data_IF_120519395930
#
_entry.id   IF_120519395930
#
_cell.length_a   1.000
_cell.length_b   1.000
_cell.length_c   1.000
_cell.angle_alpha   90.00
_cell.angle_beta   90.00
_cell.angle_gamma   90.00
#
_symmetry.space_group_name_H-M   'P 1'
#
loop_
_entity.id
_entity.type
_entity.pdbx_description
1 polymer ?
#
# COMPACT_ATOMS: atom_id res chain seq x y z
N UNK A 1 -37.08 -12.07 -42.81
CA UNK A 1 -37.36 -11.12 -42.28
C UNK A 1 -38.43 -9.74 -43.17
N UNK A 2 -39.76 -10.62 -43.02
CA UNK A 2 -40.45 -9.79 -44.23
C UNK A 2 -42.18 -10.16 -43.57
N UNK A 3 -42.09 -10.95 -42.92
CA UNK A 3 -44.07 -11.80 -42.47
C UNK A 3 -44.31 -11.31 -41.32
N UNK A 4 -43.77 -10.56 -40.18
CA UNK A 4 -44.43 -10.37 -38.99
C UNK A 4 -44.75 -8.78 -39.06
N UNK A 5 -44.38 -7.52 -39.80
CA UNK A 5 -44.69 -7.01 -39.77
C UNK A 5 -46.31 -6.08 -40.21
N UNK A 6 -47.19 -7.19 -41.02
CA UNK A 6 -48.26 -6.73 -41.69
C UNK A 6 -49.42 -6.71 -40.76
N UNK A 7 -49.05 -7.52 -39.37
CA UNK A 7 -50.26 -7.29 -38.31
C UNK A 7 -50.57 -6.39 -37.67
N UNK A 8 -49.62 -5.58 -37.24
CA UNK A 8 -49.66 -4.66 -36.59
C UNK A 8 -49.98 -3.36 -37.68
N UNK A 9 -49.72 -3.21 -38.91
CA UNK A 9 -50.83 -2.13 -39.47
C UNK A 9 -52.07 -2.23 -39.72
N UNK A 10 -53.39 -3.30 -39.56
CA UNK A 10 -54.33 -3.63 -39.91
C UNK A 10 -54.91 -3.16 -38.41
N UNK A 11 -54.31 -3.07 -37.28
CA UNK A 11 -54.91 -2.46 -35.80
C UNK A 11 -55.18 -0.86 -35.65
N UNK A 12 -54.00 -0.18 -36.85
CA UNK A 12 -53.94 0.82 -36.61
C UNK A 12 -55.04 1.63 -38.05
N UNK A 13 -55.55 1.11 -38.63
CA UNK A 13 -56.39 2.16 -39.90
C UNK A 13 -57.63 1.86 -39.64
N UNK A 14 -58.17 1.59 -38.29
CA UNK A 14 -59.74 1.26 -38.10
C UNK A 14 -59.99 2.17 -37.00
N UNK A 15 -59.14 2.82 -36.57
CA UNK A 15 -59.25 3.69 -34.90
C UNK A 15 -59.14 5.31 -36.05
N UNK A 16 -59.35 5.38 -37.03
CA UNK A 16 -59.21 6.62 -37.82
C UNK A 16 -59.75 7.37 -38.24
N UNK A 17 -61.18 6.76 -38.19
CA UNK A 17 -62.13 7.32 -39.31
C UNK A 17 -63.59 7.67 -38.38
N UNK A 18 -63.34 8.12 -37.27
CA UNK A 18 -64.20 8.71 -35.81
C UNK A 18 -63.62 9.56 -35.43
N UNK A 19 -63.19 10.80 -36.15
CA UNK A 19 -62.63 11.97 -35.71
C UNK A 19 -63.90 12.75 -36.28
N UNK A 20 -64.85 13.63 -36.08
CA UNK A 20 -65.68 14.65 -35.98
C UNK A 20 -66.64 14.18 -37.43
N UNK A 21 -67.45 13.41 -36.87
CA UNK A 21 -68.93 14.09 -37.03
C UNK A 21 -69.26 14.34 -35.56
N UNK A 22 -69.63 15.45 -35.29
CA UNK A 22 -70.45 16.27 -34.08
C UNK A 22 -71.61 16.21 -34.84
N UNK A 23 -72.71 15.33 -33.72
CA UNK A 23 -73.80 15.61 -33.54
C UNK A 23 -74.57 13.98 -33.49
N UNK A 24 -74.48 12.95 -33.73
CA UNK A 24 -75.14 11.84 -33.32
C UNK A 24 -75.26 11.30 -31.83
N UNK A 25 -76.25 11.51 -30.61
CA UNK A 25 -76.60 10.53 -29.72
C UNK A 25 -76.62 9.27 -29.80
N UNK A 26 -75.43 8.47 -30.36
CA UNK A 26 -75.27 7.12 -29.90
C UNK A 26 -75.05 6.51 -28.33
N UNK A 27 -76.02 6.11 -27.93
CA UNK A 27 -75.61 5.65 -26.81
C UNK A 27 -75.11 4.22 -26.87
N UNK A 28 -73.96 4.00 -26.51
CA UNK A 28 -73.25 2.56 -26.54
C UNK A 28 -73.89 1.85 -25.97
N UNK A 29 -73.73 0.50 -26.38
CA UNK A 29 -74.71 -0.56 -26.51
C UNK A 29 -73.55 -2.02 -25.59
N UNK A 30 -74.23 -1.66 -24.29
CA UNK A 30 -73.21 -2.40 -23.24
C UNK A 30 -72.70 -3.70 -23.46
N UNK A 31 -73.23 -4.23 -24.41
CA UNK A 31 -72.96 -5.59 -25.25
C UNK A 31 -71.44 -5.57 -25.65
N UNK A 32 -70.82 -4.72 -26.25
CA UNK A 32 -69.90 -4.45 -26.72
C UNK A 32 -68.58 -4.36 -26.27
N UNK A 33 -68.39 -3.50 -25.28
CA UNK A 33 -67.58 -2.83 -24.12
C UNK A 33 -67.15 -3.94 -23.70
N UNK A 34 -68.28 -4.73 -22.98
CA UNK A 34 -68.22 -6.09 -22.21
C UNK A 34 -67.63 -6.84 -23.06
N UNK A 35 -67.68 -7.24 -24.03
CA UNK A 35 -66.55 -8.07 -25.27
C UNK A 35 -65.34 -8.01 -25.44
N UNK A 36 -64.90 -6.50 -25.60
CA UNK A 36 -63.73 -6.16 -26.11
C UNK A 36 -63.08 -6.49 -24.47
N UNK A 37 -63.53 -5.94 -22.99
CA UNK A 37 -62.57 -5.83 -21.82
C UNK A 37 -62.63 -7.39 -21.50
N UNK A 38 -63.23 -8.48 -21.26
CA UNK A 38 -63.35 -9.99 -21.59
C UNK A 38 -62.08 -10.35 -22.54
N UNK A 39 -62.40 -10.01 -23.73
CA UNK A 39 -61.17 -10.16 -24.71
C UNK A 39 -59.64 -9.44 -24.15
N UNK A 40 -59.77 -8.18 -23.52
CA UNK A 40 -58.12 -7.58 -23.16
C UNK A 40 -58.03 -8.47 -21.99
N UNK A 41 -59.07 -8.82 -20.85
CA UNK A 41 -58.39 -9.39 -20.14
C UNK A 41 -58.08 -11.23 -20.15
N UNK A 42 -58.48 -11.42 -20.88
CA UNK A 42 -58.45 -13.00 -21.44
C UNK A 42 -56.70 -12.66 -22.29
N UNK A 43 -56.26 -11.58 -22.82
CA UNK A 43 -55.11 -11.67 -23.69
C UNK A 43 -53.82 -11.24 -22.28
N UNK A 44 -54.21 -10.43 -21.81
CA UNK A 44 -53.64 -10.19 -20.23
C UNK A 44 -53.30 -11.29 -19.52
N UNK A 45 -53.59 -12.14 -19.06
CA UNK A 45 -54.14 -13.34 -18.40
C UNK A 45 -53.20 -14.31 -18.62
N UNK A 46 -53.37 -14.42 -20.48
CA UNK A 46 -52.56 -15.39 -21.06
C UNK A 46 -51.16 -14.77 -21.38
N UNK A 47 -51.16 -13.44 -21.31
CA UNK A 47 -49.58 -12.61 -21.36
C UNK A 47 -48.78 -13.10 -19.77
N UNK A 48 -49.55 -12.78 -18.96
CA UNK A 48 -48.83 -13.44 -17.32
C UNK A 48 -48.38 -14.51 -17.30
N UNK A 49 -49.63 -15.62 -17.46
CA UNK A 49 -49.16 -17.13 -17.29
C UNK A 49 -47.81 -17.23 -17.92
N UNK A 50 -47.75 -16.95 -19.54
CA UNK A 50 -46.79 -17.05 -20.01
C UNK A 50 -45.47 -16.60 -19.32
N UNK A 51 -45.39 -15.28 -19.03
CA UNK A 51 -44.28 -14.84 -18.34
C UNK A 51 -44.04 -15.91 -16.73
N UNK A 52 -45.13 -16.12 -15.89
CA UNK A 52 -44.98 -16.92 -15.02
C UNK A 52 -44.58 -18.12 -15.06
N UNK A 53 -44.60 -18.73 -16.15
CA UNK A 53 -44.67 -20.34 -16.43
C UNK A 53 -42.88 -20.03 -17.13
N UNK A 54 -42.58 -19.40 -17.97
CA UNK A 54 -41.30 -19.00 -17.63
C UNK A 54 -40.15 -18.13 -16.97
N UNK A 55 -40.43 -17.60 -16.10
CA UNK A 55 -39.63 -17.00 -15.12
C UNK A 55 -38.80 -17.94 -15.04
N UNK A 56 -38.86 -18.84 -14.00
CA UNK A 56 -37.90 -19.32 -13.72
C UNK A 56 -36.90 -20.31 -14.43
N UNK A 57 -36.96 -20.64 -15.66
CA UNK A 57 -36.14 -20.91 -16.92
C UNK A 57 -35.36 -19.29 -17.09
N UNK A 58 -35.56 -18.48 -17.12
CA UNK A 58 -34.70 -17.41 -17.65
C UNK A 58 -33.93 -17.21 -15.98
N UNK A 59 -34.24 -16.99 -15.13
CA UNK A 59 -33.57 -17.27 -14.05
C UNK A 59 -32.55 -18.34 -14.09
N UNK A 60 -32.47 -19.26 -14.11
CA UNK A 60 -31.77 -20.76 -14.19
C UNK A 60 -30.72 -20.17 -15.56
N UNK A 61 -32.06 -19.59 -16.31
CA UNK A 61 -30.11 -19.63 -17.41
C UNK A 61 -28.90 -18.18 -17.02
N UNK A 62 -29.72 -17.46 -16.44
CA UNK A 62 -28.56 -16.33 -15.97
C UNK A 62 -28.10 -16.72 -14.64
N UNK A 63 -28.50 -17.42 -13.95
CA UNK A 63 -27.81 -18.54 -13.11
C UNK A 63 -26.69 -19.23 -13.38
N UNK A 64 -26.99 -19.62 -14.48
CA UNK A 64 -25.91 -21.02 -14.96
C UNK A 64 -25.20 -20.10 -15.58
N UNK A 65 -25.34 -19.25 -16.50
CA UNK A 65 -24.27 -17.80 -17.00
C UNK A 65 -23.38 -17.56 -16.33
N UNK A 66 -23.73 -16.81 -14.56
CA UNK A 66 -22.81 -16.95 -14.01
C UNK A 66 -21.93 -17.34 -13.01
N UNK A 67 -22.59 -18.99 -12.86
CA UNK A 67 -21.79 -19.88 -12.29
C UNK A 67 -20.42 -20.50 -13.53
N UNK A 68 -21.12 -20.76 -14.53
CA UNK A 68 -20.36 -20.89 -15.40
C UNK A 68 -18.72 -19.99 -15.95
N UNK A 69 -18.85 -19.06 -15.89
CA UNK A 69 -18.01 -17.72 -15.97
C UNK A 69 -17.63 -17.02 -14.37
N UNK A 70 -17.57 -17.77 -13.41
CA UNK A 70 -17.23 -17.19 -12.03
C UNK A 70 -15.55 -17.47 -11.86
N UNK A 71 -15.42 -18.95 -12.12
CA UNK A 71 -14.00 -19.32 -12.19
C UNK A 71 -13.15 -18.79 -13.27
N UNK A 72 -13.51 -18.11 -14.05
CA UNK A 72 -12.86 -17.31 -15.38
C UNK A 72 -12.16 -15.71 -14.92
N UNK A 73 -13.42 -15.05 -14.09
CA UNK A 73 -13.52 -14.12 -13.38
C UNK A 73 -12.56 -13.51 -12.50
N UNK A 74 -12.59 -14.88 -11.96
CA UNK A 74 -12.15 -15.33 -10.55
C UNK A 74 -10.05 -15.53 -11.11
N UNK A 75 -9.81 -15.81 -11.76
CA UNK A 75 -8.76 -16.88 -12.57
C UNK A 75 -8.06 -15.05 -13.37
N UNK A 76 -8.80 -14.04 -13.85
CA UNK A 76 -8.24 -13.21 -14.61
C UNK A 76 -7.68 -12.01 -13.79
N UNK A 77 -8.83 -12.15 -12.63
CA UNK A 77 -8.28 -11.19 -11.39
C UNK A 77 -6.99 -11.73 -10.03
N UNK A 78 -6.88 -12.62 -10.00
CA UNK A 78 -6.00 -13.50 -9.56
C UNK A 78 -4.46 -13.34 -10.35
N UNK A 79 -4.67 -13.55 -12.13
CA UNK A 79 -3.56 -13.59 -12.96
C UNK A 79 -3.19 -12.07 -12.51
N UNK A 80 -4.23 -11.20 -12.92
CA UNK A 80 -3.90 -9.78 -12.38
C UNK A 80 -3.06 -8.86 -11.59
N UNK A 81 -3.42 -9.93 -10.11
CA UNK A 81 -2.63 -9.44 -8.69
C UNK A 81 -1.29 -9.98 -9.23
N UNK A 82 -0.98 -11.53 -9.18
CA UNK A 82 -0.33 -12.39 -9.51
C UNK A 82 1.23 -11.41 -10.21
N UNK A 83 0.41 -11.07 -11.22
CA UNK A 83 1.64 -10.11 -12.85
C UNK A 83 2.09 -8.97 -12.37
N UNK A 84 1.03 -8.31 -11.69
CA UNK A 84 1.51 -7.06 -10.54
C UNK A 84 2.46 -7.24 -9.40
N UNK A 85 2.60 -8.21 -8.70
CA UNK A 85 2.69 -8.40 -7.32
C UNK A 85 4.32 -7.92 -7.10
N UNK A 86 4.97 -8.21 -8.25
CA UNK A 86 6.10 -8.34 -8.72
C UNK A 86 6.75 -6.48 -8.72
N UNK A 87 5.47 -5.88 -9.31
CA UNK A 87 5.93 -4.26 -9.47
C UNK A 87 5.52 -3.84 -8.49
N UNK A 88 4.67 -3.91 -7.34
CA UNK A 88 4.31 -3.12 -6.57
C UNK A 88 5.44 -2.98 -5.35
N UNK A 89 5.67 -4.62 -5.43
CA UNK A 89 6.61 -4.56 -4.09
C UNK A 89 8.36 -4.13 -4.32
N UNK A 90 8.63 -4.06 -6.28
CA UNK A 90 10.05 -3.57 -6.62
C UNK A 90 9.51 -1.61 -6.38
N UNK A 91 8.28 -1.58 -6.68
CA UNK A 91 8.08 0.14 -6.52
C UNK A 91 8.13 0.22 -4.90
N UNK A 92 7.80 -0.15 -4.00
CA UNK A 92 8.13 -0.37 -2.51
C UNK A 92 9.56 -0.15 -2.24
N UNK A 93 9.78 -1.02 -2.73
CA UNK A 93 11.59 -1.28 -2.32
C UNK A 93 12.17 0.00 -3.24
N UNK A 94 12.02 0.70 -4.16
CA UNK A 94 12.49 1.71 -4.75
C UNK A 94 12.36 2.79 -4.09
N UNK A 95 10.82 3.23 -3.61
CA UNK A 95 10.41 4.28 -2.61
C UNK A 95 11.28 4.09 -1.35
N UNK A 96 11.87 2.82 -0.50
CA UNK A 96 12.47 2.98 0.51
C UNK A 96 13.39 3.45 0.08
N UNK A 97 14.13 3.28 -0.72
CA UNK A 97 15.72 3.46 -1.13
C UNK A 97 15.87 4.96 -1.40
N UNK A 98 14.64 5.30 -2.40
CA UNK A 98 14.57 6.90 -2.23
C UNK A 98 14.72 7.58 -1.12
N UNK A 99 13.92 7.08 -0.38
CA UNK A 99 13.58 7.86 1.09
C UNK A 99 15.09 7.58 1.71
N UNK A 100 15.57 6.79 1.79
CA UNK A 100 16.62 6.73 2.55
C UNK A 100 17.86 7.92 1.89
N UNK A 101 17.69 7.90 0.32
CA UNK A 101 18.90 8.72 -0.30
C UNK A 101 18.52 10.03 0.03
N UNK A 102 17.40 10.43 -0.12
CA UNK A 102 16.81 11.80 0.83
C UNK A 102 17.62 12.46 1.21
N UNK A 103 17.09 11.03 2.70
CA UNK A 103 17.51 11.70 4.30
C UNK A 103 19.37 11.88 4.32
N UNK A 104 19.87 10.85 3.61
CA UNK A 104 21.25 10.98 2.94
C UNK A 104 21.57 12.54 2.38
N UNK A 105 20.85 12.72 1.30
CA UNK A 105 21.14 14.27 0.51
C UNK A 105 20.52 15.51 1.11
N UNK A 106 19.81 15.20 2.32
CA UNK A 106 19.67 16.27 2.87
C UNK A 106 18.54 17.61 2.11
N UNK A 107 17.30 17.31 1.45
CA UNK A 107 16.56 18.09 0.86
C UNK A 107 15.24 18.11 1.83
N UNK A 108 15.57 17.21 3.12
CA UNK A 108 14.26 18.04 4.26
C UNK A 108 15.00 19.27 5.15
N UNK A 109 13.61 19.82 4.99
CA UNK A 109 14.09 21.30 5.86
C UNK A 109 15.25 21.43 6.98
N UNK A 110 16.24 22.18 6.21
CA UNK A 110 17.60 22.61 7.19
C UNK A 110 17.18 22.64 8.42
N UNK A 111 17.66 21.05 9.10
CA UNK A 111 18.00 21.34 10.77
C UNK A 111 19.72 22.03 10.35
N UNK A 112 20.13 22.71 10.17
CA UNK A 112 21.18 23.13 9.93
C UNK A 112 22.42 22.51 10.88
N UNK A 113 23.11 21.86 10.16
CA UNK A 113 24.23 20.71 11.21
C UNK A 113 24.85 21.87 12.59
N UNK A 114 24.53 20.47 13.84
CA UNK A 114 25.03 21.05 14.92
C UNK A 114 26.90 21.26 15.10
N UNK A 115 27.38 20.37 14.53
CA UNK A 115 28.44 20.05 14.53
C UNK A 115 29.31 20.72 13.02
N UNK A 116 30.35 20.93 13.35
CA UNK A 116 31.09 21.60 11.88
C UNK A 116 32.49 20.27 11.60
N UNK A 117 32.70 19.97 12.55
CA UNK A 117 34.19 18.59 12.94
C UNK A 117 33.68 17.90 13.56
N UNK A 118 34.43 16.23 13.56
CA UNK A 118 34.68 15.23 14.68
C UNK A 118 34.85 16.26 15.97
N UNK A 119 35.79 17.27 15.90
CA UNK A 119 35.98 17.29 17.29
C UNK A 119 35.16 18.07 17.95
N UNK A 120 34.21 18.73 17.68
CA UNK A 120 32.84 19.16 18.21
C UNK A 120 32.10 18.63 18.70
N UNK A 121 31.73 17.17 18.61
CA UNK A 121 31.16 16.38 19.10
C UNK A 121 31.55 16.33 20.59
N UNK A 122 33.13 16.31 20.90
CA UNK A 122 33.53 16.74 22.40
C UNK A 122 33.24 15.24 23.33
N UNK A 123 33.23 14.13 22.50
CA UNK A 123 33.23 12.86 22.82
C UNK A 123 34.36 12.79 24.21
N UNK A 124 33.22 11.99 25.05
CA UNK A 124 34.51 11.85 26.63
C UNK A 124 34.11 10.28 26.98
N UNK A 125 35.13 10.43 28.00
CA UNK A 125 35.03 9.25 28.64
C UNK A 125 35.08 9.36 30.42
N UNK A 126 34.01 9.90 31.18
CA UNK A 126 33.66 10.21 32.40
C UNK A 126 34.38 9.67 33.08
N UNK A 127 34.15 8.05 33.28
CA UNK A 127 34.69 6.86 34.15
C UNK A 127 36.00 6.46 33.81
N UNK A 128 36.81 7.01 32.56
CA UNK A 128 38.02 6.38 32.61
C UNK A 128 38.29 4.88 32.26
N UNK A 129 36.96 4.20 31.94
CA UNK A 129 36.94 2.89 31.50
C UNK A 129 37.25 2.20 30.05
N UNK A 130 37.31 3.23 29.19
CA UNK A 130 37.76 2.81 27.68
C UNK A 130 36.48 2.14 27.46
N UNK A 131 35.53 2.11 27.93
CA UNK A 131 34.03 1.24 27.09
C UNK A 131 32.39 2.31 27.38
N UNK A 132 32.46 3.08 28.54
CA UNK A 132 31.61 4.10 28.36
C UNK A 132 31.93 5.55 28.11
N UNK A 133 31.61 5.89 27.06
CA UNK A 133 31.36 7.09 26.89
C UNK A 133 29.94 8.28 26.74
N UNK A 134 30.38 9.61 26.36
CA UNK A 134 29.21 10.24 26.59
C UNK A 134 29.48 11.61 25.54
N UNK A 135 28.94 12.14 24.68
CA UNK A 135 28.85 13.36 24.08
C UNK A 135 27.22 14.49 23.68
N UNK A 136 27.74 15.52 23.77
CA UNK A 136 26.05 15.88 23.87
C UNK A 136 25.94 17.06 22.75
N UNK A 137 24.32 16.76 22.10
CA UNK A 137 24.06 17.10 20.91
C UNK A 137 22.76 18.44 21.20
N UNK A 138 23.04 19.07 21.16
CA UNK A 138 21.57 20.54 21.44
C UNK A 138 21.60 20.04 23.22
N UNK A 139 20.68 20.00 23.75
CA UNK A 139 20.34 20.32 24.85
C UNK A 139 20.64 18.74 25.75
N UNK A 140 20.48 17.78 24.77
CA UNK A 140 20.40 16.28 25.09
C UNK A 140 21.67 15.77 25.03
N UNK A 141 22.54 14.72 26.57
CA UNK A 141 23.76 13.80 26.45
C UNK A 141 23.26 12.82 26.16
N UNK A 142 24.04 11.97 25.12
CA UNK A 142 23.74 10.91 24.59
C UNK A 142 25.06 10.45 24.97
N UNK A 143 24.55 8.23 25.24
CA UNK A 143 25.74 7.52 25.76
C UNK A 143 26.04 6.69 24.83
N UNK A 144 27.54 6.74 25.13
CA UNK A 144 28.05 5.28 24.38
C UNK A 144 28.94 4.43 24.69
N UNK A 145 28.53 2.67 24.14
CA UNK A 145 29.22 2.11 24.32
C UNK A 145 29.71 1.53 23.68
N UNK A 146 31.02 1.17 24.12
CA UNK A 146 32.13 -0.13 23.36
C UNK A 146 32.06 -1.32 23.86
N UNK A 147 31.54 -2.50 22.72
CA UNK A 147 31.48 -3.54 23.21
C UNK A 147 31.96 -4.29 21.92
N UNK A 148 33.03 -4.95 22.60
CA UNK A 148 34.20 -5.95 21.84
C UNK A 148 34.93 -4.91 20.81
N UNK A 149 34.54 -5.04 19.51
CA UNK A 149 35.14 -4.53 18.42
C UNK A 149 33.85 -3.27 17.79
N UNK A 150 32.73 -3.21 18.02
CA UNK A 150 32.05 -2.52 17.61
C UNK A 150 31.43 -1.37 18.43
N UNK A 151 30.80 -0.23 17.91
CA UNK A 151 30.22 0.63 18.88
C UNK A 151 28.70 0.81 19.38
N UNK A 152 28.10 0.87 20.20
CA UNK A 152 26.77 1.09 20.07
C UNK A 152 25.97 2.84 20.69
N UNK A 153 25.48 3.51 20.02
CA UNK A 153 24.66 4.80 20.40
C UNK A 153 23.53 4.68 21.27
N UNK A 154 23.11 4.71 22.40
CA UNK A 154 21.69 5.01 22.85
C UNK A 154 21.11 6.01 22.65
N UNK A 155 19.98 5.52 21.98
CA UNK A 155 18.64 6.32 21.81
C UNK A 155 18.98 7.33 20.63
N UNK A 156 19.76 6.49 19.87
CA UNK A 156 20.36 7.39 18.66
C UNK A 156 19.67 7.65 17.19
N UNK A 157 17.90 7.18 17.23
CA UNK A 157 17.27 7.46 16.77
C UNK A 157 16.54 9.08 16.87
N UNK A 158 16.90 9.25 17.47
CA UNK A 158 16.78 10.78 17.80
C UNK A 158 17.67 11.98 17.28
N UNK A 159 18.36 11.71 16.63
CA UNK A 159 20.14 12.46 15.88
C UNK A 159 19.34 12.01 13.78
N UNK A 160 18.72 13.08 13.61
CA UNK A 160 18.46 12.55 11.75
C UNK A 160 19.08 13.57 10.88
N UNK A 161 20.12 14.61 11.81
CA UNK A 161 21.29 14.98 10.56
C UNK A 161 21.90 14.19 10.63
N UNK A 162 22.30 13.71 8.97
CA UNK A 162 23.45 13.10 8.34
C UNK A 162 24.84 13.60 8.47
N UNK A 163 24.78 14.74 8.17
CA UNK A 163 26.25 15.34 8.38
C UNK A 163 26.38 15.32 10.13
N UNK A 164 25.43 15.48 10.65
CA UNK A 164 26.10 15.18 12.28
C UNK A 164 26.52 13.95 12.36
N UNK A 165 25.75 13.14 12.07
CA UNK A 165 26.04 11.46 12.21
C UNK A 165 27.59 11.09 11.70
N UNK A 166 28.15 11.70 10.48
CA UNK A 166 29.37 11.68 9.83
C UNK A 166 30.04 11.82 11.20
N UNK A 167 29.86 13.49 11.49
CA UNK A 167 30.65 13.65 12.50
C UNK A 167 31.17 13.40 13.95
N UNK A 168 30.08 12.74 14.67
CA UNK A 168 30.04 12.06 15.15
C UNK A 168 30.32 10.59 15.14
N UNK A 169 30.63 9.55 13.91
CA UNK A 169 31.08 8.15 13.50
C UNK A 169 32.42 8.51 13.53
N UNK A 170 32.93 9.72 12.79
CA UNK A 170 34.45 9.95 12.32
C UNK A 170 34.94 10.22 14.44
N UNK A 171 34.63 11.02 15.18
CA UNK A 171 34.97 10.78 16.74
C UNK A 171 34.98 9.62 17.44
N UNK A 172 34.04 8.92 17.27
CA UNK A 172 34.30 7.08 17.77
C UNK A 172 35.03 6.27 17.36
N UNK A 173 35.49 6.93 15.50
CA UNK A 173 36.95 6.14 15.10
C UNK A 173 38.17 6.64 15.12
N UNK A 174 37.79 8.01 15.49
CA UNK A 174 39.18 8.79 16.29
C UNK A 174 39.79 8.38 17.50
N UNK A 175 38.69 7.68 18.44
CA UNK A 175 39.00 6.94 19.73
C UNK A 175 39.28 5.55 19.49
N UNK A 176 38.75 4.54 18.60
CA UNK A 176 38.42 3.52 18.45
C UNK A 176 38.15 3.20 16.79
N UNK A 177 39.11 2.61 16.17
CA UNK A 177 38.41 2.38 14.78
C UNK A 177 37.95 0.90 14.93
N UNK A 178 36.66 0.87 13.85
CA UNK A 178 35.85 -0.09 13.50
C UNK A 178 36.51 -1.14 12.74
N UNK A 179 36.18 -2.82 12.58
CA UNK A 179 36.46 -3.62 11.38
C UNK A 179 35.31 -3.21 10.55
N UNK A 180 35.67 -3.62 9.37
CA UNK A 180 34.56 -4.04 8.39
C UNK A 180 34.33 -5.39 8.45
N UNK A 181 33.18 -5.44 7.64
CA UNK A 181 32.57 -6.91 7.11
C UNK A 181 33.88 -8.38 7.23
N UNK A 182 34.63 -7.76 6.28
CA UNK A 182 35.92 -8.63 6.48
C UNK A 182 36.87 -8.44 7.16
N UNK A 183 36.51 -8.09 8.39
CA UNK A 183 37.27 -8.22 9.52
C UNK A 183 38.84 -7.90 9.38
N UNK A 184 39.08 -7.23 8.15
CA UNK A 184 40.52 -6.74 7.52
C UNK A 184 40.79 -5.20 7.45
N UNK A 185 39.53 -5.02 6.78
CA UNK A 185 39.43 -3.27 6.55
C UNK A 185 39.13 -2.48 7.74
N UNK A 186 39.08 -1.24 7.72
CA UNK A 186 38.25 -0.02 8.79
C UNK A 186 37.10 0.61 8.26
N UNK A 187 36.38 0.88 8.66
CA UNK A 187 34.79 1.17 8.12
C UNK A 187 35.23 2.81 7.81
N UNK A 188 34.55 3.31 7.24
CA UNK A 188 34.78 5.07 7.54
C UNK A 188 33.35 5.54 8.29
N UNK A 189 33.40 6.39 8.41
CA UNK A 189 32.32 7.31 9.21
C UNK A 189 31.13 7.28 8.21
N UNK A 190 31.09 7.45 6.92
CA UNK A 190 29.85 7.78 6.13
C UNK A 190 29.24 6.61 5.85
N UNK A 191 29.88 5.51 6.16
CA UNK A 191 29.70 3.79 5.58
C UNK A 191 28.66 3.84 7.32
N UNK A 192 29.44 4.10 8.27
CA UNK A 192 28.84 3.99 9.69
C UNK A 192 27.46 5.02 9.88
N UNK A 193 27.34 6.09 9.23
CA UNK A 193 26.29 7.13 9.20
C UNK A 193 25.48 6.71 8.16
N UNK A 194 25.67 5.47 7.23
CA UNK A 194 24.83 4.70 6.38
C UNK A 194 23.70 3.90 7.08
N UNK A 195 24.98 2.84 7.89
CA UNK A 195 24.03 2.22 8.42
C UNK A 195 22.94 3.17 9.84
N UNK A 196 23.49 4.05 10.31
CA UNK A 196 22.53 4.46 11.29
C UNK A 196 21.37 4.84 10.73
N UNK A 197 21.37 5.70 9.91
CA UNK A 197 20.46 5.62 8.80
C UNK A 197 19.65 4.64 8.61
N UNK A 198 19.63 3.82 8.31
CA UNK A 198 18.98 2.60 7.84
C UNK A 198 18.48 1.84 9.46
N UNK A 199 19.47 2.04 10.83
CA UNK A 199 18.55 2.02 11.70
C UNK A 199 17.11 3.02 12.00
N UNK A 200 17.35 3.89 11.85
CA UNK A 200 16.61 5.29 11.66
C UNK A 200 15.35 5.13 11.06
N UNK A 201 15.58 4.62 9.44
CA UNK A 201 14.78 4.37 8.82
C UNK A 201 12.92 2.82 9.71
N UNK A 202 13.95 1.67 9.92
CA UNK A 202 14.10 0.51 11.09
C UNK A 202 12.59 1.43 11.94
N UNK A 203 13.30 2.40 12.84
CA UNK A 203 12.47 2.63 13.98
C UNK A 203 11.07 3.46 13.16
N UNK A 204 11.12 4.28 12.44
CA UNK A 204 10.04 5.24 11.67
C UNK A 204 9.37 4.17 11.26
N UNK A 205 9.59 3.45 10.63
CA UNK A 205 8.47 2.72 9.48
C UNK A 205 8.22 1.44 10.26
N UNK A 206 8.73 0.52 11.19
CA UNK A 206 8.45 -0.52 11.77
C UNK A 206 7.25 -0.48 12.26
N UNK A 207 6.34 -1.62 12.30
CA UNK A 207 5.19 -1.49 13.33
C UNK A 207 5.66 -1.45 15.03
N UNK A 208 5.05 -0.83 15.82
CA UNK A 208 5.29 -0.82 17.33
C UNK A 208 5.65 -2.39 17.76
N UNK A 209 5.23 -3.12 17.04
CA UNK A 209 4.77 -4.43 17.72
C UNK A 209 6.55 -5.57 17.49
N UNK A 210 6.49 -4.26 16.38
CA UNK A 210 8.05 -5.19 15.83
C UNK A 210 8.79 -5.07 16.82
N UNK A 211 10.07 -6.19 16.85
CA UNK A 211 10.95 -6.23 17.95
C UNK A 211 12.24 -5.63 17.02
N UNK A 212 12.19 -5.80 16.10
CA UNK A 212 13.74 -5.04 15.75
C UNK A 212 13.21 -3.64 15.53
N UNK A 213 12.10 -2.98 15.66
CA UNK A 213 11.85 -1.64 15.78
C UNK A 213 12.50 -0.86 17.01
N UNK A 214 12.18 -2.27 18.20
CA UNK A 214 12.77 -1.65 19.86
C UNK A 214 14.42 -1.62 19.32
N UNK A 215 15.12 -2.50 19.02
CA UNK A 215 16.37 -2.65 18.54
C UNK A 215 17.12 -1.58 17.90
N UNK A 216 16.26 -1.23 16.68
CA UNK A 216 16.87 -0.03 15.56
C UNK A 216 16.63 1.43 16.67
N UNK A 217 16.22 1.42 17.92
CA UNK A 217 16.61 2.99 18.86
C UNK A 217 18.20 3.08 19.19
N UNK A 218 18.93 2.31 18.76
CA UNK A 218 20.12 1.95 19.34
C UNK A 218 20.93 2.32 17.92
N UNK A 219 21.92 2.57 17.72
CA UNK A 219 22.57 1.99 16.17
C UNK A 219 24.08 1.22 17.11
N UNK A 220 24.54 0.26 16.75
CA UNK A 220 25.46 -0.61 17.25
C UNK A 220 26.74 -1.29 16.15
N UNK A 221 26.41 -0.72 14.76
CA UNK A 221 27.40 -0.56 14.38
C UNK A 221 28.01 -1.99 13.85
N UNK A 222 27.36 -2.89 13.91
CA UNK A 222 27.84 -4.51 13.54
C UNK A 222 28.35 -3.98 12.27
N UNK A 223 29.75 -5.28 12.51
CA UNK A 223 30.29 -5.23 11.41
C UNK A 223 30.03 -6.25 10.29
N UNK A 224 28.85 -6.88 10.51
CA UNK A 224 28.10 -7.86 9.75
C UNK A 224 26.98 -6.61 8.75
N UNK A 225 26.67 -5.88 9.46
CA UNK A 225 25.35 -4.83 8.57
C UNK A 225 26.06 -3.84 8.25
N UNK A 226 27.49 -3.47 7.92
CA UNK A 226 27.99 -3.03 6.94
C UNK A 226 27.77 -3.01 5.71
N UNK A 227 27.23 -1.71 4.82
CA UNK A 227 26.89 -1.58 3.65
C UNK A 227 25.70 -2.29 3.37
N UNK A 228 24.22 -2.57 4.32
CA UNK A 228 23.10 -3.12 4.19
C UNK A 228 22.40 -2.09 4.44
N UNK A 229 20.81 -2.21 3.53
CA UNK A 229 19.75 -1.51 3.40
C UNK A 229 19.06 -2.03 4.38
N UNK A 230 18.17 -1.27 4.83
CA UNK A 230 16.71 -1.43 5.80
C UNK A 230 16.27 -2.63 5.55
N UNK A 231 15.89 -2.72 4.30
CA UNK A 231 15.73 -3.83 3.83
C UNK A 231 16.50 -5.32 4.00
N UNK A 232 17.19 -5.63 3.30
CA UNK A 232 18.36 -6.30 3.63
C UNK A 232 18.12 -6.56 5.40
N UNK A 233 18.64 -5.73 5.96
CA UNK A 233 18.76 -5.94 7.54
C UNK A 233 17.46 -6.42 8.51
N UNK A 234 16.54 -6.50 7.65
CA UNK A 234 15.05 -6.83 8.10
C UNK A 234 14.83 -7.95 7.83
N UNK A 235 15.17 -8.55 6.38
CA UNK A 235 15.40 -9.94 5.66
C UNK A 235 15.96 -10.78 6.82
N UNK A 236 16.92 -10.82 7.02
CA UNK A 236 18.02 -11.23 7.56
C UNK A 236 17.72 -11.50 9.31
N UNK A 237 17.20 -10.22 10.03
CA UNK A 237 16.89 -10.39 11.55
C UNK A 237 15.98 -10.36 11.57
N UNK A 238 14.56 -10.86 10.40
CA UNK A 238 12.64 -11.81 11.03
C UNK A 238 13.44 -12.93 9.70
N UNK A 239 13.62 -13.59 8.63
CA UNK A 239 13.96 -14.29 8.17
C UNK A 239 13.07 -14.13 7.03
N UNK A 240 11.84 -13.37 6.84
CA UNK A 240 10.89 -12.92 6.00
C UNK A 240 11.14 -11.92 5.08
N UNK A 241 11.01 -12.16 4.25
CA UNK A 241 11.00 -11.25 2.93
C UNK A 241 10.61 -10.06 3.23
N UNK A 242 10.91 -8.87 2.41
CA UNK A 242 10.40 -7.42 3.25
C UNK A 242 9.10 -7.10 2.24
N UNK A 243 7.81 -6.93 2.51
CA UNK A 243 6.67 -6.90 1.90
C UNK A 243 6.15 -5.38 2.34
N UNK A 244 6.43 -4.48 1.26
CA UNK A 244 5.25 -2.93 1.49
C UNK A 244 4.24 -3.26 2.36
N UNK A 245 3.37 -4.20 1.86
CA UNK A 245 2.09 -4.12 2.56
C UNK A 245 1.90 -4.33 4.59
N UNK A 246 2.78 -5.09 4.58
CA UNK A 246 3.35 -5.33 6.09
C UNK A 246 3.44 -4.04 6.70
N UNK A 247 3.59 -2.95 6.36
CA UNK A 247 4.26 -1.60 6.05
C UNK A 247 3.27 -0.69 6.44
N UNK A 248 2.54 -0.19 5.22
CA UNK A 248 1.36 0.67 4.83
C UNK A 248 0.08 0.77 5.37
N UNK A 249 -0.11 -0.30 6.30
CA UNK A 249 -1.50 -0.77 6.78
C UNK A 249 -1.86 0.34 8.04
N UNK A 250 -1.23 1.34 8.22
CA UNK A 250 -1.56 2.23 9.25
C UNK A 250 -2.48 3.22 8.77
#
# INVERSE_FOLDING_TARGET
MKKRLVVMCLGASLIMCCAFCVGCSYTGIPIVDNYIDEKADDLASAGISYVVKNADDYASMGMSYIRDNADDYASMGMSYIRDNAGDYASMGKSFVEEKSSELLSGDGEESSALFTSASDVNLSNPSGDGKNYVFSYGDEEFSVVRWDEHWKIIDSYKIENTTDMVFICQALINVYPIHGADMESFRTAEDMAYEWVQHNIAYQYLPEDNEWRVKSKDVDFNPEDQGKSFIQIYEERTGKEFKLSDFMGK
#
